data_IF_033706341440
#
_entry.id   IF_033706341440
#
_cell.length_a   1.000
_cell.length_b   1.000
_cell.length_c   1.000
_cell.angle_alpha   90.00
_cell.angle_beta   90.00
_cell.angle_gamma   90.00
#
_symmetry.space_group_name_H-M   'P 1'
#
loop_
_entity.id
_entity.type
_entity.pdbx_description
1 polymer ?
#
# COMPACT_ATOMS: atom_id res chain seq x y z
N UNK A 1 16.85 -47.35 -24.10
CA UNK A 1 17.44 -47.02 -25.46
C UNK A 1 17.06 -48.19 -26.36
N UNK A 2 16.82 -48.01 -27.61
CA UNK A 2 16.94 -49.35 -28.29
C UNK A 2 17.87 -48.89 -29.87
N UNK A 3 18.38 -49.84 -30.06
CA UNK A 3 19.24 -49.85 -31.34
C UNK A 3 18.85 -49.74 -32.53
N UNK A 4 18.49 -48.55 -33.98
CA UNK A 4 18.51 -48.07 -34.57
C UNK A 4 16.70 -47.98 -34.57
N UNK A 5 16.75 -47.08 -33.17
CA UNK A 5 15.19 -45.71 -32.87
C UNK A 5 16.03 -44.52 -33.03
N UNK A 6 14.96 -43.84 -33.57
CA UNK A 6 15.20 -42.93 -33.48
C UNK A 6 14.58 -41.71 -32.23
N UNK A 7 14.79 -40.85 -31.36
CA UNK A 7 14.91 -40.06 -30.04
C UNK A 7 15.42 -38.63 -30.25
N UNK A 8 13.95 -37.98 -30.20
CA UNK A 8 14.92 -36.36 -29.27
C UNK A 8 14.82 -36.02 -28.39
N UNK A 9 16.32 -35.20 -28.65
CA UNK A 9 16.83 -35.21 -27.08
C UNK A 9 17.01 -33.17 -26.83
N UNK A 10 16.51 -32.93 -25.61
CA UNK A 10 16.95 -31.42 -25.17
C UNK A 10 17.25 -31.49 -24.07
N UNK A 11 18.56 -30.52 -23.79
CA UNK A 11 19.43 -30.10 -22.82
C UNK A 11 19.86 -29.47 -23.33
N UNK A 12 20.90 -29.00 -22.52
CA UNK A 12 22.20 -27.95 -22.89
C UNK A 12 23.02 -29.15 -23.63
N UNK A 13 23.72 -28.35 -24.25
CA UNK A 13 24.70 -28.70 -24.84
C UNK A 13 25.85 -28.09 -24.57
N UNK A 14 26.90 -28.55 -24.50
CA UNK A 14 28.24 -28.42 -23.75
C UNK A 14 29.35 -28.85 -24.82
N UNK A 15 30.36 -28.00 -25.11
CA UNK A 15 31.39 -28.48 -26.07
C UNK A 15 32.66 -28.21 -25.29
N UNK A 16 32.93 -29.42 -25.26
CA UNK A 16 34.76 -29.19 -24.22
C UNK A 16 35.74 -30.03 -25.58
N UNK A 17 36.61 -29.14 -25.60
CA UNK A 17 38.01 -30.00 -26.45
C UNK A 17 37.26 -30.61 -27.48
N UNK A 18 36.11 -29.98 -28.70
CA UNK A 18 35.60 -30.51 -30.34
C UNK A 18 34.96 -31.60 -29.39
N UNK A 19 34.51 -32.08 -28.38
CA UNK A 19 33.15 -33.57 -28.49
C UNK A 19 32.09 -32.84 -27.74
N UNK A 20 31.05 -32.68 -28.31
CA UNK A 20 29.58 -31.81 -28.14
C UNK A 20 28.64 -33.60 -27.50
N UNK A 21 28.68 -33.41 -26.16
CA UNK A 21 27.87 -33.81 -24.95
C UNK A 21 26.48 -33.11 -24.52
N UNK A 22 26.04 -33.87 -23.98
CA UNK A 22 24.38 -33.36 -23.10
C UNK A 22 24.48 -34.17 -21.97
N UNK A 23 24.32 -33.28 -20.65
CA UNK A 23 24.25 -33.35 -19.26
C UNK A 23 22.44 -34.05 -19.01
N UNK A 24 22.18 -35.15 -18.76
CA UNK A 24 21.02 -35.53 -17.93
C UNK A 24 19.96 -34.89 -19.15
N UNK A 25 19.80 -34.90 -20.33
CA UNK A 25 19.14 -34.60 -21.09
C UNK A 25 18.05 -35.40 -21.04
N UNK A 26 16.70 -34.28 -20.97
CA UNK A 26 15.16 -35.17 -21.35
C UNK A 26 15.00 -35.13 -22.81
N UNK A 27 14.25 -36.64 -23.06
CA UNK A 27 14.43 -37.08 -24.18
C UNK A 27 12.99 -38.33 -24.42
N UNK A 28 12.34 -38.16 -25.68
CA UNK A 28 11.54 -38.82 -25.94
C UNK A 28 11.61 -39.60 -27.46
N UNK A 29 10.58 -40.39 -27.71
CA UNK A 29 10.71 -41.46 -28.77
C UNK A 29 10.86 -40.06 -29.77
N UNK A 30 10.94 -40.19 -31.21
CA UNK A 30 10.34 -39.51 -32.31
C UNK A 30 9.19 -39.08 -32.43
N UNK A 31 8.48 -40.07 -32.43
CA UNK A 31 6.93 -40.51 -32.64
C UNK A 31 5.87 -40.38 -31.45
N UNK A 32 6.81 -39.08 -30.89
CA UNK A 32 6.03 -39.79 -28.94
C UNK A 32 6.49 -38.12 -28.41
N UNK A 33 5.47 -36.82 -28.38
CA UNK A 33 5.23 -35.46 -27.92
C UNK A 33 5.24 -35.80 -26.57
N UNK A 34 6.21 -35.89 -26.05
CA UNK A 34 5.77 -36.11 -24.43
C UNK A 34 6.22 -35.22 -23.46
N UNK A 35 7.34 -34.62 -23.91
CA UNK A 35 8.21 -33.78 -23.21
C UNK A 35 8.96 -33.09 -24.08
N UNK A 36 9.40 -33.03 -25.23
CA UNK A 36 10.36 -32.48 -26.22
C UNK A 36 9.27 -31.85 -27.13
N UNK A 37 9.96 -30.72 -27.28
CA UNK A 37 9.07 -30.13 -28.37
C UNK A 37 7.71 -28.97 -28.56
N UNK A 38 7.74 -29.53 -27.26
CA UNK A 38 6.21 -28.66 -26.76
C UNK A 38 6.93 -27.64 -25.69
N UNK A 39 5.72 -26.30 -24.96
CA UNK A 39 5.70 -25.89 -24.16
C UNK A 39 4.94 -26.60 -22.62
N UNK A 40 5.75 -26.93 -21.60
CA UNK A 40 5.39 -28.21 -20.54
C UNK A 40 5.03 -27.36 -19.40
N UNK A 41 4.73 -27.53 -18.57
CA UNK A 41 4.71 -26.88 -17.68
C UNK A 41 5.19 -27.58 -16.49
N UNK A 42 6.08 -26.66 -15.18
CA UNK A 42 6.90 -27.32 -14.28
C UNK A 42 6.68 -26.72 -13.11
N UNK A 43 5.72 -28.45 -12.34
CA UNK A 43 4.98 -27.70 -10.88
C UNK A 43 5.96 -28.16 -9.87
N UNK A 44 6.04 -27.73 -8.58
CA UNK A 44 6.49 -28.02 -7.52
C UNK A 44 6.20 -29.72 -6.99
N UNK A 45 7.38 -30.35 -7.07
CA UNK A 45 6.86 -31.42 -6.39
C UNK A 45 6.62 -32.16 -5.03
N UNK A 46 6.34 -33.18 -4.25
CA UNK A 46 6.60 -33.42 -3.14
C UNK A 46 6.86 -35.06 -3.38
N UNK A 47 7.43 -35.52 -2.53
CA UNK A 47 8.30 -36.74 -2.42
C UNK A 47 7.22 -38.26 -3.50
N UNK A 48 8.11 -38.89 -3.63
CA UNK A 48 7.45 -39.85 -4.52
C UNK A 48 6.68 -39.15 -6.08
N UNK A 49 6.41 -38.06 -6.35
CA UNK A 49 5.60 -37.61 -7.63
C UNK A 49 6.43 -37.07 -8.24
N UNK A 50 6.53 -37.61 -9.74
CA UNK A 50 7.35 -37.09 -10.56
C UNK A 50 6.32 -36.34 -11.77
N UNK A 51 7.12 -35.16 -11.95
CA UNK A 51 6.44 -34.36 -13.13
C UNK A 51 5.74 -34.93 -14.32
N UNK A 52 6.09 -36.44 -15.07
CA UNK A 52 5.13 -36.98 -15.81
C UNK A 52 4.08 -37.43 -15.35
N UNK A 53 4.73 -37.79 -14.03
CA UNK A 53 2.78 -38.69 -13.12
C UNK A 53 1.95 -37.25 -13.02
N UNK A 54 2.83 -35.74 -12.47
CA UNK A 54 1.73 -34.84 -12.13
C UNK A 54 0.80 -34.24 -13.83
N UNK A 55 1.66 -34.13 -14.87
CA UNK A 55 1.11 -33.39 -16.20
C UNK A 55 0.25 -34.34 -16.39
N UNK A 56 0.38 -35.34 -16.37
CA UNK A 56 -0.63 -36.66 -16.85
C UNK A 56 -2.04 -36.87 -16.13
N UNK A 57 -2.08 -36.32 -14.82
CA UNK A 57 -2.83 -35.67 -14.00
C UNK A 57 -4.16 -35.04 -14.21
N UNK A 58 -2.98 -33.70 -14.29
CA UNK A 58 -3.71 -32.53 -14.29
C UNK A 58 -4.53 -32.37 -16.47
N UNK A 59 -3.53 -33.00 -16.97
CA UNK A 59 -4.18 -32.66 -18.64
C UNK A 59 -5.53 -33.95 -18.60
N UNK A 60 -5.67 -34.89 -17.38
CA UNK A 60 -6.94 -35.92 -17.76
C UNK A 60 -8.00 -34.78 -16.63
N UNK A 61 -7.56 -34.46 -15.88
CA UNK A 61 -8.30 -33.38 -14.86
C UNK A 61 -8.92 -31.91 -15.99
N UNK A 62 -8.38 -31.56 -16.95
CA UNK A 62 -8.63 -30.21 -17.60
C UNK A 62 -9.50 -30.88 -18.56
N UNK A 63 -9.08 -32.31 -19.39
CA UNK A 63 -10.31 -33.11 -20.16
C UNK A 63 -11.32 -33.39 -19.43
N UNK A 64 -11.36 -33.38 -18.35
CA UNK A 64 -12.75 -33.99 -17.70
C UNK A 64 -13.44 -32.34 -17.43
N UNK A 65 -12.91 -31.50 -17.10
CA UNK A 65 -13.63 -30.10 -17.14
C UNK A 65 -13.87 -29.03 -18.16
N UNK A 66 -13.47 -29.93 -19.49
CA UNK A 66 -13.39 -28.95 -20.48
C UNK A 66 -14.55 -28.15 -20.66
N UNK A 67 -15.11 -27.05 -21.19
CA UNK A 67 -16.43 -26.49 -21.44
C UNK A 67 -17.79 -26.53 -20.07
N UNK A 68 -17.25 -26.98 -19.17
CA UNK A 68 -17.83 -27.40 -17.49
C UNK A 68 -18.01 -25.85 -16.96
N UNK A 69 -16.77 -25.44 -16.96
CA UNK A 69 -16.51 -23.98 -16.11
C UNK A 69 -17.35 -22.95 -16.47
N UNK A 70 -18.48 -22.46 -15.66
CA UNK A 70 -19.11 -21.33 -16.02
C UNK A 70 -18.40 -20.60 -15.85
N UNK A 71 -18.18 -18.93 -16.97
CA UNK A 71 -17.84 -17.93 -17.40
C UNK A 71 -18.08 -17.41 -16.25
N UNK A 72 -17.00 -16.12 -15.72
CA UNK A 72 -17.25 -15.43 -14.31
C UNK A 72 -17.78 -14.20 -14.37
N UNK A 73 -17.22 -13.69 -15.69
CA UNK A 73 -17.01 -12.50 -16.05
C UNK A 73 -17.90 -11.99 -17.61
N UNK A 74 -18.71 -10.92 -17.23
CA UNK A 74 -19.70 -10.53 -18.36
C UNK A 74 -18.95 -10.50 -19.77
N UNK A 75 -19.96 -10.52 -20.46
CA UNK A 75 -19.19 -10.87 -22.04
C UNK A 75 -18.11 -9.61 -22.37
N UNK A 76 -19.29 -8.05 -22.49
CA UNK A 76 -18.75 -6.84 -22.36
C UNK A 76 -17.68 -6.69 -22.03
N UNK A 77 -16.88 -7.48 -20.84
CA UNK A 77 -15.70 -7.05 -20.17
C UNK A 77 -14.48 -8.08 -20.77
N UNK A 78 -15.46 -9.31 -21.36
CA UNK A 78 -14.23 -10.28 -21.88
C UNK A 78 -13.64 -9.35 -23.34
N UNK A 79 -14.81 -8.67 -23.99
CA UNK A 79 -14.28 -8.10 -25.44
C UNK A 79 -14.02 -6.41 -24.99
N UNK A 80 -14.22 -5.60 -24.09
CA UNK A 80 -13.60 -4.51 -23.77
C UNK A 80 -12.05 -4.98 -23.31
N UNK A 81 -11.81 -5.53 -22.45
CA UNK A 81 -10.07 -5.66 -21.87
C UNK A 81 -9.50 -6.82 -22.71
N UNK A 82 -9.89 -7.28 -23.80
CA UNK A 82 -9.59 -8.41 -24.52
C UNK A 82 -9.16 -9.54 -24.58
N UNK A 83 -9.91 -9.97 -23.26
CA UNK A 83 -9.41 -11.31 -21.98
C UNK A 83 -10.22 -12.59 -23.09
N UNK A 84 -9.01 -13.27 -22.92
CA UNK A 84 -9.35 -15.07 -23.06
C UNK A 84 -10.93 -15.37 -22.20
N UNK A 85 -11.44 -16.25 -22.71
CA UNK A 85 -12.43 -17.32 -22.24
C UNK A 85 -11.44 -17.76 -21.00
N UNK A 86 -12.61 -18.29 -20.08
CA UNK A 86 -11.91 -18.90 -18.86
C UNK A 86 -11.74 -20.27 -19.13
N UNK A 87 -12.86 -21.06 -19.37
CA UNK A 87 -12.05 -22.54 -19.89
C UNK A 87 -10.92 -22.49 -20.82
N UNK A 88 -10.29 -21.45 -21.91
CA UNK A 88 -9.40 -21.76 -22.86
C UNK A 88 -8.31 -21.21 -21.90
N UNK A 89 -8.64 -20.06 -20.83
CA UNK A 89 -7.50 -19.76 -20.47
C UNK A 89 -6.90 -20.64 -19.16
N UNK A 90 -7.68 -21.09 -18.40
CA UNK A 90 -7.17 -22.67 -17.80
C UNK A 90 -6.34 -23.59 -18.54
N UNK A 91 -6.72 -23.92 -19.89
CA UNK A 91 -6.30 -25.03 -20.65
C UNK A 91 -5.03 -24.24 -20.83
N UNK A 92 -4.70 -23.22 -21.82
CA UNK A 92 -3.66 -22.60 -21.95
C UNK A 92 -2.17 -21.89 -21.19
N UNK A 93 -3.13 -21.85 -19.69
CA UNK A 93 -1.44 -21.51 -18.62
C UNK A 93 -0.91 -22.54 -18.41
N UNK A 94 -1.91 -24.04 -18.79
CA UNK A 94 -0.99 -25.21 -18.34
C UNK A 94 -0.26 -25.80 -19.42
N UNK A 95 -0.97 -25.67 -20.72
CA UNK A 95 -0.18 -26.57 -21.91
C UNK A 95 -0.68 -25.68 -23.35
N UNK A 96 -0.03 -24.44 -23.27
CA UNK A 96 -0.34 -23.62 -23.96
C UNK A 96 0.49 -24.26 -25.27
N UNK A 97 0.24 -23.52 -26.82
CA UNK A 97 0.55 -23.85 -27.85
C UNK A 97 1.98 -23.14 -28.50
N UNK A 98 1.64 -21.99 -28.11
CA UNK A 98 2.62 -20.70 -27.78
C UNK A 98 3.02 -20.13 -26.80
N UNK A 99 3.83 -19.38 -26.41
CA UNK A 99 4.05 -18.41 -25.45
C UNK A 99 3.26 -17.45 -25.71
N UNK A 100 2.73 -16.52 -26.20
CA UNK A 100 1.98 -15.79 -26.59
C UNK A 100 -0.05 -16.07 -25.88
N UNK A 101 -0.32 -17.49 -26.23
CA UNK A 101 -1.35 -17.97 -25.63
C UNK A 101 -1.43 -18.18 -23.82
N UNK A 102 0.07 -18.41 -23.53
CA UNK A 102 0.45 -18.56 -22.27
C UNK A 102 0.03 -17.36 -21.70
N UNK A 103 0.94 -16.26 -22.36
CA UNK A 103 0.60 -14.83 -21.63
C UNK A 103 -1.02 -14.44 -21.98
N UNK A 104 -1.43 -14.53 -22.55
CA UNK A 104 -2.78 -14.26 -22.65
C UNK A 104 -3.92 -14.71 -21.64
N UNK A 105 -3.74 -16.17 -21.11
CA UNK A 105 -3.88 -17.14 -20.62
C UNK A 105 -3.94 -16.25 -19.20
N UNK A 106 -2.79 -16.02 -18.49
CA UNK A 106 -1.98 -15.89 -17.76
C UNK A 106 -3.12 -14.44 -17.17
N UNK A 107 -2.91 -13.58 -18.14
CA UNK A 107 -3.56 -11.74 -18.31
C UNK A 107 -5.37 -12.33 -17.98
N UNK A 108 -5.78 -13.39 -18.48
CA UNK A 108 -7.06 -13.31 -17.80
C UNK A 108 -6.94 -14.03 -16.49
N UNK A 109 -5.98 -14.78 -15.76
CA UNK A 109 -6.12 -15.54 -14.82
C UNK A 109 -5.89 -14.40 -13.54
N UNK A 110 -4.86 -13.87 -13.92
CA UNK A 110 -4.33 -12.37 -12.72
C UNK A 110 -5.65 -11.32 -12.76
N UNK A 111 -6.09 -10.99 -13.69
CA UNK A 111 -7.64 -9.65 -14.33
C UNK A 111 -8.26 -10.16 -12.98
N UNK A 112 -8.76 -11.46 -12.83
CA UNK A 112 -9.76 -11.99 -12.68
C UNK A 112 -9.28 -12.16 -11.31
N UNK A 113 -8.67 -12.78 -10.68
CA UNK A 113 -7.84 -12.50 -9.29
C UNK A 113 -7.79 -10.71 -8.69
N UNK A 114 -7.54 -10.15 -9.86
CA UNK A 114 -7.26 -8.89 -8.77
C UNK A 114 -8.43 -8.12 -9.21
N UNK A 115 -9.67 -8.50 -10.11
CA UNK A 115 -10.69 -7.77 -10.25
C UNK A 115 -11.92 -8.58 -8.72
N UNK A 116 -11.41 -9.17 -8.69
CA UNK A 116 -12.18 -9.58 -7.19
C UNK A 116 -12.07 -9.24 -5.78
N UNK A 117 -10.29 -9.03 -5.59
CA UNK A 117 -9.91 -8.14 -4.45
C UNK A 117 -10.93 -6.87 -4.64
N UNK A 118 -10.66 -6.40 -5.62
CA UNK A 118 -11.16 -4.60 -6.01
C UNK A 118 -12.57 -4.83 -5.96
N UNK A 119 -13.50 -5.38 -6.37
CA UNK A 119 -14.60 -5.67 -5.91
C UNK A 119 -15.25 -5.75 -4.31
N UNK A 120 -14.16 -6.94 -3.48
CA UNK A 120 -14.78 -6.98 -2.14
C UNK A 120 -13.93 -5.50 -1.50
N UNK A 121 -13.13 -4.96 -2.18
CA UNK A 121 -12.48 -3.40 -1.23
C UNK A 121 -13.53 -2.37 -1.38
N UNK A 122 -13.80 -2.17 -2.77
CA UNK A 122 -15.27 -1.63 -3.30
C UNK A 122 -16.70 -1.93 -2.34
N UNK A 123 -16.88 -3.09 -2.11
CA UNK A 123 -18.39 -3.26 -1.21
C UNK A 123 -17.81 -3.17 0.35
N UNK A 124 -16.47 -3.11 0.90
CA UNK A 124 -16.11 -2.78 2.36
C UNK A 124 -16.33 -1.19 2.35
N UNK A 125 -16.07 -0.26 0.75
CA UNK A 125 -15.79 0.63 1.12
C UNK A 125 -17.50 1.38 0.96
N UNK A 126 -18.12 0.98 0.40
CA UNK A 126 -19.35 1.60 0.09
C UNK A 126 -19.89 1.03 1.53
N UNK A 127 -20.02 -0.03 2.28
CA UNK A 127 -20.48 -0.51 3.55
C UNK A 127 -20.17 0.77 3.99
N UNK A 128 -18.84 1.02 4.72
CA UNK A 128 -18.33 2.34 5.32
C UNK A 128 -19.18 3.75 5.20
N UNK A 129 -19.22 3.83 3.96
CA UNK A 129 -19.96 4.79 3.47
C UNK A 129 -21.59 5.05 3.73
N UNK A 130 -22.14 4.06 3.91
CA UNK A 130 -23.74 3.96 3.46
C UNK A 130 -23.99 3.49 4.87
N UNK A 131 -23.14 3.43 5.92
CA UNK A 131 -23.70 2.87 7.33
C UNK A 131 -23.68 3.48 8.45
N UNK A 132 -22.19 4.61 8.14
CA UNK A 132 -21.85 5.27 8.71
C UNK A 132 -21.85 6.73 8.72
N UNK A 133 -22.54 7.97 9.90
CA UNK A 133 -22.15 9.26 9.87
C UNK A 133 -21.20 9.87 9.93
N UNK A 134 -20.61 10.33 9.36
CA UNK A 134 -19.52 10.60 9.48
C UNK A 134 -19.75 12.15 10.26
N UNK A 135 -18.25 12.73 10.99
CA UNK A 135 -18.34 14.17 11.70
C UNK A 135 -18.65 14.99 10.60
N UNK A 136 -19.44 15.92 10.45
CA UNK A 136 -19.44 17.19 9.56
C UNK A 136 -18.62 18.21 10.49
N UNK A 137 -17.41 18.70 9.86
CA UNK A 137 -16.84 19.97 10.64
C UNK A 137 -17.24 21.18 10.03
N UNK A 138 -16.80 21.95 10.83
CA UNK A 138 -17.60 23.48 10.68
C UNK A 138 -17.30 24.22 9.12
N UNK A 139 -18.06 24.56 8.39
CA UNK A 139 -17.51 25.54 7.37
C UNK A 139 -16.59 26.92 7.90
N UNK A 140 -16.79 27.22 9.25
CA UNK A 140 -16.33 28.39 9.71
C UNK A 140 -14.80 28.38 9.87
N UNK A 141 -14.91 27.05 9.97
CA UNK A 141 -13.33 26.66 10.76
C UNK A 141 -11.91 26.51 9.71
N UNK A 142 -12.46 27.59 8.73
CA UNK A 142 -11.01 27.82 7.25
C UNK A 142 -9.74 27.48 7.50
N UNK A 143 -9.29 26.51 6.74
CA UNK A 143 -7.79 26.03 6.70
C UNK A 143 -6.74 27.50 6.36
N UNK A 144 -7.49 28.45 5.43
CA UNK A 144 -6.78 29.29 5.26
C UNK A 144 -6.12 30.35 6.65
N UNK A 145 -6.76 30.05 7.61
CA UNK A 145 -6.26 31.05 9.20
C UNK A 145 -5.03 30.36 9.60
N UNK A 146 -4.98 28.77 9.94
CA UNK A 146 -3.51 28.48 9.81
C UNK A 146 -2.67 28.62 8.62
N UNK A 147 -3.56 28.35 7.85
CA UNK A 147 -1.68 28.62 6.27
C UNK A 147 -1.72 30.37 6.49
N UNK A 148 -1.68 31.08 6.95
CA UNK A 148 -1.37 32.56 7.19
C UNK A 148 -0.77 33.19 8.16
N UNK A 149 -0.58 31.82 9.23
CA UNK A 149 0.31 31.49 10.25
C UNK A 149 1.68 30.88 10.21
N UNK A 150 1.79 30.30 8.79
CA UNK A 150 2.76 30.21 8.26
C UNK A 150 3.91 30.59 7.75
N UNK A 151 5.41 29.85 8.15
CA UNK A 151 6.70 31.12 7.67
C UNK A 151 6.85 30.74 6.06
N UNK A 152 5.98 30.14 5.49
CA UNK A 152 6.33 29.71 4.09
C UNK A 152 5.23 29.75 3.20
N UNK A 153 5.14 29.48 2.29
CA UNK A 153 3.91 29.35 1.19
C UNK A 153 3.99 27.99 1.00
N UNK A 154 2.46 27.52 0.37
CA UNK A 154 2.50 25.94 0.44
C UNK A 154 2.22 25.90 -1.39
N UNK A 155 3.10 24.69 -1.80
CA UNK A 155 2.76 24.42 -3.15
C UNK A 155 1.43 24.24 -3.89
N UNK A 156 1.45 24.44 -4.64
CA UNK A 156 -0.13 24.10 -5.65
C UNK A 156 -0.42 22.64 -5.26
N UNK A 157 0.72 21.81 -4.78
CA UNK A 157 0.51 20.23 -4.79
C UNK A 157 -0.60 20.22 -3.54
N UNK A 158 0.17 20.98 -2.68
CA UNK A 158 -0.34 20.87 -0.87
C UNK A 158 -1.47 22.01 -0.94
N UNK A 159 -1.92 22.97 -1.65
CA UNK A 159 -3.17 23.33 -1.45
C UNK A 159 -4.41 22.29 -2.24
N UNK A 160 -4.24 22.20 -3.37
CA UNK A 160 -5.04 21.17 -3.65
C UNK A 160 -5.49 19.64 -2.96
N UNK A 161 -4.29 19.63 -2.21
CA UNK A 161 -4.20 18.01 -1.26
C UNK A 161 -5.29 18.99 -0.14
N UNK A 162 -5.11 19.84 0.33
CA UNK A 162 -5.88 20.48 0.99
C UNK A 162 -7.69 20.82 0.97
N UNK A 163 -7.97 21.06 -0.13
CA UNK A 163 -9.14 21.17 -1.03
C UNK A 163 -9.59 20.25 -0.59
N UNK A 164 -9.15 19.32 -0.81
CA UNK A 164 -9.44 17.67 -0.88
C UNK A 164 -10.29 17.60 0.14
N UNK A 165 -9.32 17.71 1.01
CA UNK A 165 -9.04 16.83 2.49
C UNK A 165 -10.37 18.16 3.44
N UNK A 166 -10.72 19.20 2.84
CA UNK A 166 -11.37 20.42 3.54
C UNK A 166 -12.49 20.06 3.04
N UNK A 167 -13.11 19.80 1.99
CA UNK A 167 -14.11 19.70 0.83
C UNK A 167 -14.56 17.39 1.81
N UNK A 168 -13.74 17.08 2.11
CA UNK A 168 -14.44 15.26 2.99
C UNK A 168 -14.72 15.76 4.36
N UNK A 169 -13.92 16.82 4.90
CA UNK A 169 -14.30 16.94 6.44
C UNK A 169 -15.38 17.89 6.80
N UNK A 170 -16.05 18.65 5.31
CA UNK A 170 -17.11 19.21 5.57
C UNK A 170 -18.25 18.37 4.99
N UNK A 171 -18.26 17.28 4.43
CA UNK A 171 -19.20 16.28 4.33
C UNK A 171 -19.42 15.45 5.62
N UNK A 172 -20.93 15.30 5.30
CA UNK A 172 -21.56 13.86 6.28
C UNK A 172 -20.75 12.46 6.42
N UNK A 173 -20.20 12.42 5.41
CA UNK A 173 -19.56 11.31 5.48
C UNK A 173 -17.66 10.67 6.30
N UNK A 174 -17.78 10.00 6.99
CA UNK A 174 -16.63 10.01 7.27
C UNK A 174 -15.08 9.96 6.49
N UNK A 175 -14.43 11.07 6.69
CA UNK A 175 -13.08 10.73 5.58
C UNK A 175 -12.08 9.74 6.45
N UNK A 176 -11.52 8.86 5.04
CA UNK A 176 -10.74 8.03 5.42
C UNK A 176 -9.34 8.00 4.17
N UNK A 177 -8.66 8.68 4.45
CA UNK A 177 -7.70 9.11 3.42
C UNK A 177 -6.22 8.75 3.40
N UNK A 178 -5.32 8.23 2.22
CA UNK A 178 -3.95 8.53 2.28
C UNK A 178 -3.31 9.73 1.79
N UNK A 179 -2.64 10.34 2.68
CA UNK A 179 -1.93 11.06 2.21
C UNK A 179 -0.04 10.88 1.80
N UNK A 180 0.25 10.73 0.35
CA UNK A 180 1.51 10.21 -0.09
C UNK A 180 2.32 11.28 -0.49
N UNK A 181 3.55 11.22 -0.15
CA UNK A 181 4.28 12.40 -0.72
C UNK A 181 5.86 12.42 -0.24
N UNK A 182 6.67 12.20 -1.15
CA UNK A 182 8.44 12.01 -0.49
C UNK A 182 8.46 12.58 0.80
N UNK A 183 9.96 12.10 1.40
CA UNK A 183 10.28 12.94 2.60
C UNK A 183 10.50 14.60 2.48
N UNK A 184 9.88 15.10 3.14
CA UNK A 184 9.74 16.93 3.06
C UNK A 184 9.22 17.17 2.22
N UNK A 185 7.93 16.92 1.78
CA UNK A 185 7.07 17.60 0.39
C UNK A 185 5.50 18.27 1.25
N UNK A 186 6.22 18.13 2.65
CA UNK A 186 5.02 18.94 3.83
C UNK A 186 3.65 17.79 4.12
N UNK A 187 3.78 17.02 4.01
CA UNK A 187 2.67 16.02 4.70
C UNK A 187 2.08 17.03 6.19
N UNK A 188 3.86 16.73 6.74
CA UNK A 188 3.06 17.34 8.62
C UNK A 188 2.30 18.50 8.61
N UNK A 189 2.64 19.09 7.18
CA UNK A 189 1.69 20.91 7.00
C UNK A 189 -0.07 20.44 6.78
N UNK A 190 0.32 19.46 6.36
CA UNK A 190 -1.19 19.30 5.44
C UNK A 190 -1.79 18.47 6.92
N UNK A 191 -1.30 17.70 7.45
CA UNK A 191 -1.39 16.66 8.99
C UNK A 191 -2.48 17.88 10.13
N UNK A 192 -1.34 19.54 10.12
CA UNK A 192 -1.40 20.28 10.87
C UNK A 192 -3.03 21.37 10.39
N UNK A 193 -3.16 21.46 9.14
CA UNK A 193 -4.36 22.06 8.88
C UNK A 193 -5.37 21.44 9.02
N UNK A 194 -5.61 20.17 8.93
CA UNK A 194 -6.92 19.04 8.87
C UNK A 194 -6.79 19.15 10.92
N UNK A 195 -5.94 18.52 11.58
CA UNK A 195 -5.82 19.20 12.78
C UNK A 195 -6.57 20.27 13.67
N UNK A 196 -5.99 21.24 12.70
CA UNK A 196 -6.60 22.63 13.03
C UNK A 196 -8.29 22.87 12.95
N UNK A 197 -8.51 22.18 11.74
CA UNK A 197 -10.08 22.23 11.29
C UNK A 197 -10.77 21.60 12.24
N UNK A 198 -10.29 20.49 12.99
CA UNK A 198 -10.91 19.56 13.57
C UNK A 198 -11.49 20.14 15.03
N UNK A 199 -10.00 21.10 15.26
CA UNK A 199 -9.94 22.03 17.05
C UNK A 199 -10.87 23.06 16.84
N UNK A 200 -11.31 23.96 15.78
CA UNK A 200 -11.99 24.45 15.45
C UNK A 200 -13.17 24.64 15.31
N UNK A 201 -13.60 23.09 15.05
CA UNK A 201 -15.01 22.45 14.62
C UNK A 201 -15.39 22.00 15.96
N UNK A 202 -14.78 22.31 17.27
CA UNK A 202 -14.79 21.27 19.17
C UNK A 202 -14.29 20.16 18.87
N UNK A 203 -13.62 19.68 18.21
CA UNK A 203 -13.11 17.93 17.79
C UNK A 203 -11.68 17.75 19.28
N UNK A 204 -11.12 16.93 19.02
CA UNK A 204 -9.83 16.84 19.57
C UNK A 204 -9.34 15.57 18.52
N UNK A 205 -7.88 15.95 18.45
CA UNK A 205 -7.05 15.17 17.08
C UNK A 205 -6.02 14.50 18.06
N UNK A 206 -5.94 12.98 17.14
CA UNK A 206 -4.77 12.25 17.49
C UNK A 206 -3.83 12.14 16.57
N UNK A 207 -2.69 12.41 16.78
CA UNK A 207 -1.17 12.61 15.94
C UNK A 207 -0.49 11.12 16.43
N UNK A 208 -0.41 9.62 15.35
CA UNK A 208 0.25 8.96 15.98
C UNK A 208 1.65 8.54 14.90
N UNK A 209 2.81 8.87 15.85
CA UNK A 209 3.99 8.14 14.71
C UNK A 209 4.87 6.88 15.74
N UNK A 210 5.73 6.43 14.70
CA UNK A 210 6.14 5.26 14.82
C UNK A 210 6.89 5.06 15.77
N UNK A 211 7.77 6.25 16.20
CA UNK A 211 8.70 5.99 17.30
C UNK A 211 8.68 7.55 18.37
N UNK A 212 9.13 7.04 19.10
CA UNK A 212 9.03 8.20 20.09
C UNK A 212 9.64 9.91 19.41
N UNK A 213 10.75 9.69 19.21
CA UNK A 213 12.20 10.45 18.39
C UNK A 213 10.56 11.46 17.66
N UNK A 214 10.17 10.72 16.34
CA UNK A 214 9.34 11.60 15.68
C UNK A 214 7.86 12.11 16.27
N UNK A 215 7.53 11.09 17.24
CA UNK A 215 6.48 11.80 18.03
C UNK A 215 6.67 13.59 18.39
N UNK A 216 7.84 13.25 19.12
CA UNK A 216 8.30 14.57 19.79
C UNK A 216 9.10 15.50 19.18
N UNK A 217 9.33 15.45 17.82
CA UNK A 217 9.61 16.22 16.50
C UNK A 217 8.38 16.74 15.94
N UNK A 218 7.13 16.20 15.67
CA UNK A 218 6.03 16.17 15.41
C UNK A 218 5.51 17.34 16.49
N UNK A 219 5.63 17.00 18.20
CA UNK A 219 5.50 18.00 19.18
C UNK A 219 5.62 19.40 19.05
N UNK A 220 7.38 19.47 18.66
CA UNK A 220 7.99 20.68 18.05
C UNK A 220 7.61 21.65 17.32
N UNK A 221 7.09 20.62 16.15
CA UNK A 221 6.77 21.60 14.82
C UNK A 221 5.21 21.95 14.98
N UNK A 222 4.29 21.40 16.05
CA UNK A 222 3.16 21.20 16.10
C UNK A 222 2.78 23.03 17.27
N UNK A 223 3.77 22.92 17.85
CA UNK A 223 3.14 24.03 19.06
C UNK A 223 4.00 25.25 18.54
N UNK A 224 4.87 25.55 18.15
CA UNK A 224 5.30 26.32 17.25
C UNK A 224 4.26 27.06 16.49
N UNK A 225 3.63 26.66 16.07
CA UNK A 225 2.22 27.30 15.20
C UNK A 225 1.18 27.16 15.75
N UNK A 226 0.56 26.18 16.53
CA UNK A 226 -0.55 26.06 17.55
C UNK A 226 -0.39 27.11 19.07
N UNK A 227 0.70 27.10 20.07
CA UNK A 227 1.12 27.78 21.42
C UNK A 227 0.43 29.50 20.66
N UNK A 228 0.60 29.85 19.04
CA UNK A 228 0.28 31.20 19.05
C UNK A 228 -1.36 31.23 18.54
N UNK A 229 -2.01 29.90 18.68
CA UNK A 229 -3.51 29.78 18.01
C UNK A 229 -4.31 29.69 19.45
N UNK A 230 -3.74 29.34 21.13
CA UNK A 230 -3.84 29.12 21.93
C UNK A 230 -4.57 27.71 21.81
N UNK A 231 -3.79 27.00 21.13
CA UNK A 231 -4.48 25.59 20.64
C UNK A 231 -3.23 24.88 21.59
N UNK A 232 -3.50 23.30 22.44
CA UNK A 232 -2.79 22.88 23.60
C UNK A 232 -2.90 21.39 22.53
N UNK A 233 -1.33 21.43 22.72
CA UNK A 233 -0.37 20.14 22.13
C UNK A 233 0.17 19.55 23.56
N UNK A 234 -0.34 18.14 22.91
CA UNK A 234 0.66 17.10 24.56
C UNK A 234 1.16 16.21 23.96
N UNK A 235 2.27 15.56 24.41
CA UNK A 235 2.62 14.57 24.03
C UNK A 235 2.55 13.07 24.96
N UNK A 236 2.09 12.06 24.38
CA UNK A 236 2.15 10.20 25.30
C UNK A 236 3.17 9.56 24.33
N UNK A 237 4.29 9.25 25.26
CA UNK A 237 5.15 8.26 24.69
C UNK A 237 5.78 7.60 25.98
N UNK A 238 5.72 6.28 25.48
CA UNK A 238 6.64 5.20 27.25
C UNK A 238 7.72 6.28 27.37
N UNK A 239 7.75 5.69 28.98
CA UNK A 239 9.01 6.44 29.27
C UNK A 239 9.02 8.18 30.22
N UNK A 240 7.51 8.30 29.93
CA UNK A 240 7.14 9.31 30.71
C UNK A 240 6.65 9.22 32.44
N UNK A 241 6.59 9.95 33.44
CA UNK A 241 6.61 9.47 34.74
C UNK A 241 5.17 9.49 34.61
N UNK A 242 5.27 8.44 35.89
CA UNK A 242 2.96 8.05 36.16
C UNK A 242 2.35 9.60 36.45
N UNK A 243 3.30 10.06 37.48
CA UNK A 243 2.46 11.09 37.48
C UNK A 243 2.06 12.16 36.13
N UNK A 244 2.98 12.41 35.29
CA UNK A 244 2.41 13.27 33.91
C UNK A 244 1.67 12.45 33.21
N UNK A 245 1.99 11.41 32.96
CA UNK A 245 0.56 10.66 32.26
C UNK A 245 -0.47 10.60 32.44
N UNK A 246 -0.78 10.40 34.32
CA UNK A 246 -2.23 10.91 34.77
C UNK A 246 -2.53 12.34 34.72
N UNK A 247 -1.77 13.32 34.83
CA UNK A 247 -2.13 14.78 34.42
C UNK A 247 -2.77 14.56 32.89
N UNK A 248 -2.08 14.14 31.84
CA UNK A 248 -2.34 14.16 30.79
C UNK A 248 -3.70 13.44 30.02
N UNK A 249 -3.86 12.08 30.57
CA UNK A 249 -4.89 11.57 30.61
C UNK A 249 -6.19 12.08 31.16
N UNK A 250 -6.34 12.54 32.08
CA UNK A 250 -7.36 13.41 32.91
C UNK A 250 -7.14 14.61 32.07
N UNK A 251 -6.45 15.37 31.65
CA UNK A 251 -6.63 16.64 31.15
C UNK A 251 -7.53 16.62 29.38
N UNK A 252 -6.77 15.55 29.04
CA UNK A 252 -7.67 14.35 27.91
C UNK A 252 -9.03 14.74 27.94
N UNK A 253 -9.34 13.58 28.97
CA UNK A 253 -10.92 13.40 29.04
C UNK A 253 -11.26 14.36 29.61
N UNK A 254 -11.14 15.92 29.95
CA UNK A 254 -12.13 16.86 30.35
C UNK A 254 -12.14 17.72 28.88
N UNK A 255 -11.31 17.33 28.33
CA UNK A 255 -11.23 18.37 26.47
C UNK A 255 -10.27 19.63 27.14
N UNK A 256 -9.22 19.79 27.61
CA UNK A 256 -8.82 20.60 28.12
C UNK A 256 -7.25 20.44 27.41
N UNK A 257 -6.66 19.16 26.37
CA UNK A 257 -5.88 18.86 25.57
C UNK A 257 -6.69 19.24 24.26
N UNK A 258 -6.10 19.73 23.04
CA UNK A 258 -6.77 19.96 22.06
C UNK A 258 -6.41 18.79 20.85
N UNK A 259 -4.63 18.43 20.68
CA UNK A 259 -3.95 17.37 20.10
C UNK A 259 -3.36 16.74 20.80
N UNK A 260 -3.42 15.51 20.80
CA UNK A 260 -2.57 14.21 21.59
C UNK A 260 -1.69 13.83 20.17
N UNK A 261 -0.53 13.84 20.80
CA UNK A 261 0.79 13.09 19.81
C UNK A 261 1.66 12.29 20.44
N UNK A 262 1.63 11.11 19.72
CA UNK A 262 2.42 10.22 20.72
C UNK A 262 2.80 8.63 19.75
N UNK A 263 2.90 7.50 20.19
CA UNK A 263 3.52 6.52 19.55
C UNK A 263 2.23 5.43 20.45
N UNK A 264 2.27 4.22 20.04
CA UNK A 264 1.12 3.51 19.98
C UNK A 264 0.31 3.29 21.40
N UNK A 265 1.28 4.10 22.43
CA UNK A 265 1.04 4.40 23.75
C UNK A 265 -0.83 4.90 23.79
N UNK A 266 -1.10 6.07 22.44
CA UNK A 266 -2.38 6.55 22.08
C UNK A 266 -3.44 5.37 21.97
N UNK A 267 -3.36 4.19 21.29
CA UNK A 267 -4.28 2.97 21.51
C UNK A 267 -4.39 2.00 22.98
N UNK A 268 -3.68 2.38 24.19
CA UNK A 268 -3.99 1.98 25.46
C UNK A 268 -5.44 2.13 25.88
N UNK A 269 -6.04 1.40 26.37
CA UNK A 269 -7.58 1.40 26.93
C UNK A 269 -8.02 2.83 28.17
N UNK A 270 -6.84 3.08 28.70
CA UNK A 270 -6.65 4.42 29.59
C UNK A 270 -7.03 5.46 28.36
N UNK A 271 -6.11 5.76 27.54
CA UNK A 271 -6.29 6.68 26.86
C UNK A 271 -7.70 7.06 26.53
N UNK A 272 -8.80 8.13 27.05
CA UNK A 272 -10.06 8.43 26.71
C UNK A 272 -9.88 9.76 26.09
N UNK A 273 -10.37 10.19 24.96
CA UNK A 273 -10.75 11.32 24.48
C UNK A 273 -12.46 11.70 24.70
N UNK A 274 -12.24 13.23 24.65
CA UNK A 274 -13.50 14.01 25.56
C UNK A 274 -14.66 13.96 23.96
N UNK A 275 -13.86 14.24 23.10
CA UNK A 275 -14.50 14.21 21.63
C UNK A 275 -14.01 13.73 20.12
N UNK A 276 -13.46 12.72 20.32
CA UNK A 276 -12.21 12.61 19.05
C UNK A 276 -12.81 12.90 17.51
N UNK A 277 -12.27 13.96 16.86
CA UNK A 277 -13.18 13.97 15.64
C UNK A 277 -11.82 13.32 14.41
N UNK A 278 -10.25 14.02 14.64
CA UNK A 278 -9.15 13.64 13.36
C UNK A 278 -8.66 12.65 13.81
N UNK A 279 -8.10 11.62 12.92
CA UNK A 279 -6.69 10.89 14.02
C UNK A 279 -6.09 10.72 12.41
N UNK A 280 -4.34 11.19 12.64
CA UNK A 280 -3.56 11.26 11.81
C UNK A 280 -2.69 9.89 12.21
N UNK A 281 -2.23 9.54 11.14
CA UNK A 281 -1.09 8.16 11.33
C UNK A 281 -0.06 8.60 10.19
N UNK A 282 1.75 8.63 11.34
CA UNK A 282 2.45 8.92 10.20
C UNK A 282 3.25 7.24 9.84
N UNK A 283 3.65 7.66 8.83
CA UNK A 283 4.43 6.09 8.09
C UNK A 283 3.88 4.71 8.91
N UNK A 284 2.44 4.93 7.56
CA UNK A 284 1.33 3.69 7.70
C UNK A 284 2.38 2.36 8.07
N UNK A 285 3.42 1.96 7.36
CA UNK A 285 4.22 0.43 7.15
C UNK A 285 4.60 0.22 8.39
N UNK A 286 4.73 0.61 8.94
CA UNK A 286 5.21 0.42 10.19
C UNK A 286 3.65 0.33 11.62
N UNK A 287 2.61 0.19 11.07
CA UNK A 287 1.39 0.25 11.98
C UNK A 287 0.30 -0.39 11.30
N UNK A 288 0.08 -1.89 11.69
CA UNK A 288 -1.41 -2.60 11.16
C UNK A 288 -2.56 -2.10 11.11
N UNK A 289 -3.28 -2.44 10.54
CA UNK A 289 -5.11 -2.31 10.36
C UNK A 289 -5.02 -2.26 11.47
N UNK A 290 -5.40 -3.49 12.24
CA UNK A 290 -5.76 -3.56 13.64
C UNK A 290 -5.34 -2.37 14.67
N UNK A 291 -4.14 -1.26 14.50
CA UNK A 291 -3.98 -0.52 15.31
C UNK A 291 -4.77 1.04 14.77
N UNK A 292 -4.72 0.95 13.25
CA UNK A 292 -5.74 2.28 13.03
C UNK A 292 -6.86 2.09 13.47
N UNK A 293 -7.14 1.07 13.09
CA UNK A 293 -9.00 0.21 13.82
C UNK A 293 -9.15 0.53 15.56
N UNK A 294 -8.29 0.26 15.96
CA UNK A 294 -8.47 0.81 17.84
C UNK A 294 -8.05 2.10 18.03
N UNK A 295 -6.99 2.93 17.66
CA UNK A 295 -7.41 4.57 17.73
C UNK A 295 -8.77 5.05 17.37
N UNK A 296 -9.38 4.88 15.99
CA UNK A 296 -10.46 4.99 15.35
C UNK A 296 -11.49 4.79 16.30
N UNK A 297 -12.25 3.85 17.01
CA UNK A 297 -12.68 3.28 17.97
C UNK A 297 -12.73 3.88 19.39
N UNK A 298 -11.79 4.56 19.24
CA UNK A 298 -12.09 5.98 20.48
C UNK A 298 -12.76 6.89 20.36
N UNK A 299 -13.17 7.93 19.43
CA UNK A 299 -13.85 8.49 18.55
C UNK A 299 -15.59 7.70 18.32
N UNK A 300 -16.54 8.54 18.03
CA UNK A 300 -17.70 8.35 17.29
C UNK A 300 -17.62 8.65 15.93
N UNK A 301 -17.00 7.61 14.70
CA UNK A 301 -16.46 7.60 13.39
C UNK A 301 -15.94 9.08 12.90
N UNK A 302 -14.38 9.03 14.02
CA UNK A 302 -14.09 10.14 13.65
C UNK A 302 -13.12 10.11 12.13
N UNK A 303 -12.77 11.41 11.32
CA UNK A 303 -11.43 11.21 10.03
C UNK A 303 -10.23 10.55 10.81
N UNK A 304 -9.88 9.61 9.71
CA UNK A 304 -8.63 8.92 9.32
C UNK A 304 -7.76 9.63 8.14
N UNK A 305 -6.53 10.41 8.37
CA UNK A 305 -5.50 10.66 7.60
C UNK A 305 -4.63 9.81 7.80
N UNK A 306 -4.31 9.18 7.01
CA UNK A 306 -2.58 8.49 6.66
C UNK A 306 -1.51 9.22 6.08
N UNK A 307 -0.19 8.82 6.79
CA UNK A 307 0.66 9.79 5.79
C UNK A 307 1.98 8.81 5.52
N UNK A 308 2.03 8.72 4.09
CA UNK A 308 3.32 8.00 4.04
C UNK A 308 4.28 8.52 3.58
N UNK A 309 5.78 8.20 2.95
CA UNK A 309 6.40 8.74 2.32
C UNK A 309 7.41 7.57 1.22
N UNK A 310 6.29 6.18 1.30
CA UNK A 310 6.69 5.57 0.48
C UNK A 310 6.17 6.16 -1.12
N UNK A 311 6.60 6.08 -2.03
CA UNK A 311 5.61 6.43 -3.46
C UNK A 311 5.42 4.88 -3.71
N UNK A 312 4.14 4.60 -3.40
CA UNK A 312 3.29 3.67 -3.46
C UNK A 312 2.35 3.81 -5.06
N UNK A 313 3.03 2.88 -6.35
CA UNK A 313 2.04 3.12 -7.82
C UNK A 313 0.45 3.50 -7.43
N UNK A 314 -0.09 4.27 -7.78
CA UNK A 314 -1.41 4.41 -7.74
C UNK A 314 -2.45 3.38 -7.74
N UNK A 315 -2.02 2.60 -8.80
CA UNK A 315 -3.02 0.93 -8.78
C UNK A 315 -2.63 0.05 -7.79
N UNK A 316 -1.20 0.75 -7.29
CA UNK A 316 -0.77 -0.92 -6.34
C UNK A 316 -1.33 0.11 -4.75
N UNK A 317 -1.45 1.18 -4.77
CA UNK A 317 -1.97 1.83 -3.84
C UNK A 317 -3.87 1.26 -3.63
N UNK A 318 -4.43 1.58 -4.44
CA UNK A 318 -5.95 1.00 -5.04
C UNK A 318 -5.90 -0.16 -4.55
N UNK A 319 -4.77 -0.95 -4.61
CA UNK A 319 -5.06 -2.55 -3.92
C UNK A 319 -4.30 -2.90 -2.81
N UNK A 320 -3.59 -2.00 -2.04
CA UNK A 320 -3.05 -2.52 -1.09
C UNK A 320 -4.12 -2.20 0.30
N UNK A 321 -4.57 -0.51 -0.35
CA UNK A 321 -5.25 0.86 0.80
C UNK A 321 -7.04 0.99 0.28
N UNK A 322 -7.61 0.17 -0.70
CA UNK A 322 -8.80 0.18 -1.60
C UNK A 322 -9.71 0.87 -0.86
N UNK A 323 -10.00 0.71 0.72
CA UNK A 323 -11.26 1.49 1.30
C UNK A 323 -10.34 3.35 1.52
N UNK A 324 -9.28 3.79 1.27
CA UNK A 324 -8.99 4.99 1.57
C UNK A 324 -8.95 5.90 -0.10
N UNK A 325 -9.51 6.70 0.25
CA UNK A 325 -9.05 8.00 -0.41
C UNK A 325 -7.61 7.90 -0.88
N UNK A 326 -7.25 8.62 -1.92
CA UNK A 326 -5.88 8.94 -2.08
C UNK A 326 -5.38 10.10 -2.19
N UNK A 327 -4.66 11.01 -1.61
CA UNK A 327 -3.70 12.39 -1.88
C UNK A 327 -2.89 12.31 -2.74
N UNK A 328 -1.64 12.99 -2.86
CA UNK A 328 -0.71 12.89 -3.65
C UNK A 328 0.03 14.75 -3.71
N UNK A 329 0.97 14.60 -3.15
CA UNK A 329 1.97 15.63 -2.72
C UNK A 329 3.22 15.32 -4.24
N UNK A 330 2.93 15.65 -5.41
CA UNK A 330 4.17 15.36 -6.11
C UNK A 330 4.96 16.68 -6.24
N UNK A 331 5.18 17.62 -5.76
CA UNK A 331 5.99 19.02 -5.48
C UNK A 331 6.46 18.71 -4.72
N UNK A 332 7.52 19.12 -4.46
CA UNK A 332 8.70 19.83 -3.57
C UNK A 332 8.62 21.24 -2.92
N UNK A 333 8.91 21.82 -1.67
CA UNK A 333 8.73 22.81 -1.50
C UNK A 333 10.15 23.60 -1.92
N UNK A 334 9.64 25.24 -2.83
CA UNK A 334 10.50 25.79 -3.21
C UNK A 334 12.17 25.87 -3.06
N UNK A 335 12.77 25.63 -1.42
CA UNK A 335 13.67 25.71 -1.23
C UNK A 335 14.87 24.52 -0.87
N UNK A 336 13.93 23.38 -1.73
CA UNK A 336 14.73 21.95 -1.61
C UNK A 336 15.28 21.32 -2.31
N UNK A 337 17.06 21.98 -2.25
CA UNK A 337 17.48 21.23 -3.56
C UNK A 337 17.58 19.68 -3.73
N UNK A 338 17.37 19.46 -5.10
CA UNK A 338 17.73 18.18 -5.96
C UNK A 338 18.92 17.33 -5.13
N UNK A 339 18.20 16.10 -5.16
CA UNK A 339 19.63 15.05 -4.89
C UNK A 339 20.23 14.34 -6.11
N UNK A 340 21.93 14.61 -5.99
CA UNK A 340 22.26 14.10 -7.18
C UNK A 340 22.89 13.12 -6.11
N UNK A 341 22.89 12.09 -7.68
CA UNK A 341 23.35 10.87 -7.53
C UNK A 341 23.87 10.21 -8.37
N UNK A 342 24.88 9.87 -7.55
CA UNK A 342 26.24 9.36 -8.26
C UNK A 342 26.56 8.30 -8.31
N UNK A 343 26.70 6.82 -9.17
CA UNK A 343 27.06 5.75 -9.15
C UNK A 343 28.60 5.94 -9.41
N UNK A 344 29.61 5.63 -8.33
CA UNK A 344 31.03 5.06 -8.34
C UNK A 344 31.52 3.88 -7.72
N UNK A 345 32.64 3.69 -8.85
CA UNK A 345 33.08 2.30 -8.37
C UNK A 345 34.10 2.16 -7.36
N UNK A 346 34.40 0.96 -6.68
CA UNK A 346 34.91 0.25 -5.48
C UNK A 346 36.38 1.34 -5.48
N UNK A 347 36.73 1.44 -6.52
CA UNK A 347 38.44 2.04 -6.45
C UNK A 347 38.28 3.83 -5.99
N UNK A 348 36.63 4.15 -5.72
CA UNK A 348 36.52 6.30 -5.47
C UNK A 348 36.15 5.82 -3.83
N UNK A 349 36.33 5.07 -3.29
CA UNK A 349 35.35 4.77 -2.15
C UNK A 349 36.32 5.90 -0.92
N UNK A 350 37.96 6.40 -0.91
CA UNK A 350 38.40 6.84 -0.25
C UNK A 350 37.78 8.67 -0.55
N UNK A 351 38.37 8.63 -2.12
CA UNK A 351 37.72 9.91 -2.10
C UNK A 351 36.32 10.11 -1.81
N UNK A 352 35.29 9.16 -1.92
CA UNK A 352 33.91 9.69 -0.97
C UNK A 352 33.80 9.78 -0.02
N UNK A 353 34.92 9.11 1.18
CA UNK A 353 34.98 9.13 2.66
C UNK A 353 35.57 10.48 3.12
N UNK A 354 36.34 11.09 2.00
CA UNK A 354 36.77 12.60 2.04
C UNK A 354 35.95 13.47 1.87
N UNK A 355 34.93 13.28 1.04
CA UNK A 355 34.12 14.55 0.35
C UNK A 355 32.97 14.02 1.73
N UNK A 356 32.67 13.11 2.23
CA UNK A 356 31.88 12.90 2.72
C UNK A 356 31.93 13.46 4.47
N UNK A 357 33.54 14.05 5.24
CA UNK A 357 33.99 14.63 5.89
C UNK A 357 34.47 16.16 5.46
N UNK A 358 34.31 16.89 4.68
CA UNK A 358 34.02 18.12 4.29
C UNK A 358 32.54 18.65 4.75
#
# INVERSE_FOLDING_TARGET
FEVGKKYKFYGRINNQYGKISMTSPVFDDIDKDNNTGKIIPIYPLTFSLSQNVLRKIIENGLSEIEGKIEETLPEKMLKEYKLEELNKAIKEIHFPQEFKDFDKARNRLVFEELFAVQLALLELKNKYITEDKGIQFSKDAKMSDIINELPFKLTKAQLRVLEEIDNNMESDKPMNRLLQGDVGSGKTVVAMCAAYKAVKSGYQAAIMAPTAILASQHLGNFKKIFDRLNIKCELLISGITKKKKEEILQELKEGKIDILIGTHALIEENVVFKNLGLVVTDEQHRFGVKQRTKIAQKGENPDVLVMTATPIPRTLALILYGDLDISIIDELPPNRKQIETFAVGKNMTQRVNLFIKK
#
